data_IF_683623763997
#
_entry.id   IF_683623763997
#
_cell.length_a   1.000
_cell.length_b   1.000
_cell.length_c   1.000
_cell.angle_alpha   90.00
_cell.angle_beta   90.00
_cell.angle_gamma   90.00
#
_symmetry.space_group_name_H-M   'P 1'
#
loop_
_entity.id
_entity.type
_entity.pdbx_description
1 polymer ?
#
# COMPACT_ATOMS: atom_id res chain seq x y z
N UNK A 1 41.60 44.43 19.33
CA UNK A 1 40.49 43.96 18.04
C UNK A 1 39.77 42.70 18.91
N UNK A 2 39.34 42.66 19.76
CA UNK A 2 37.99 42.89 20.12
C UNK A 2 37.34 41.67 19.69
N UNK A 3 36.77 40.67 21.02
CA UNK A 3 35.41 39.66 20.24
C UNK A 3 34.47 40.46 20.41
N UNK A 4 33.18 40.16 19.49
CA UNK A 4 32.39 40.39 19.11
C UNK A 4 31.35 39.52 18.64
N UNK A 5 30.71 38.98 19.83
CA UNK A 5 29.73 38.32 19.97
C UNK A 5 28.16 39.22 19.73
N UNK A 6 27.70 38.54 18.37
CA UNK A 6 26.12 38.81 17.75
C UNK A 6 25.70 37.64 17.82
N UNK A 7 24.50 37.59 18.56
CA UNK A 7 23.64 36.05 18.72
C UNK A 7 22.60 36.18 18.64
N UNK A 8 21.76 36.50 16.81
CA UNK A 8 21.00 36.24 15.66
C UNK A 8 20.66 35.56 14.79
N UNK A 9 20.80 34.17 14.56
CA UNK A 9 19.93 33.68 13.32
C UNK A 9 19.40 32.06 13.76
N UNK A 10 18.79 31.88 14.56
CA UNK A 10 19.02 30.46 14.95
C UNK A 10 16.89 30.63 15.54
N UNK A 11 16.58 31.06 14.70
CA UNK A 11 14.86 31.17 15.14
C UNK A 11 13.70 31.11 14.12
N UNK A 12 14.12 29.27 13.38
CA UNK A 12 13.11 28.41 12.66
C UNK A 12 13.01 27.06 12.80
N UNK A 13 13.62 26.75 13.89
CA UNK A 13 13.19 24.94 14.80
C UNK A 13 12.28 25.15 15.89
N UNK A 14 11.03 25.71 15.92
CA UNK A 14 10.12 25.17 17.28
C UNK A 14 8.59 25.92 16.46
N UNK A 15 8.21 25.07 15.27
CA UNK A 15 6.54 25.26 15.31
C UNK A 15 5.97 24.19 15.24
N UNK A 16 6.37 22.97 16.01
CA UNK A 16 5.59 21.44 16.22
C UNK A 16 5.85 20.82 17.08
N UNK A 17 4.74 21.99 18.36
CA UNK A 17 4.31 21.19 19.56
C UNK A 17 3.40 21.88 20.10
N UNK A 18 2.12 22.47 20.08
CA UNK A 18 1.38 23.46 20.53
C UNK A 18 0.34 22.06 21.28
N UNK A 19 0.18 21.82 22.81
CA UNK A 19 -1.05 21.05 22.84
C UNK A 19 -2.18 21.74 23.16
N UNK A 20 -3.34 21.26 22.19
CA UNK A 20 -4.49 22.03 22.22
C UNK A 20 -5.14 22.37 23.76
N UNK A 21 -5.25 23.60 23.49
CA UNK A 21 -5.52 24.12 25.48
C UNK A 21 -7.32 24.21 25.49
N UNK A 22 -8.15 23.41 24.39
CA UNK A 22 -9.30 23.52 24.48
C UNK A 22 -9.70 21.91 25.72
N UNK A 23 -8.73 21.03 24.82
CA UNK A 23 -9.29 19.62 25.34
C UNK A 23 -9.45 19.18 26.74
N UNK A 24 -8.72 20.43 27.67
CA UNK A 24 -8.69 20.11 29.14
C UNK A 24 -9.98 21.09 29.90
N UNK A 25 -10.67 21.80 28.85
CA UNK A 25 -11.53 22.57 29.40
C UNK A 25 -12.82 21.60 29.49
N UNK A 26 -13.29 20.60 28.74
CA UNK A 26 -14.76 20.02 28.93
C UNK A 26 -14.59 18.93 29.81
N UNK A 27 -12.88 18.36 30.34
CA UNK A 27 -12.63 17.10 30.54
C UNK A 27 -12.81 17.79 32.01
N UNK A 28 -12.78 19.27 32.27
CA UNK A 28 -13.02 19.73 33.43
C UNK A 28 -14.53 20.13 34.16
N UNK A 29 -15.27 20.63 33.14
CA UNK A 29 -16.42 20.80 33.44
C UNK A 29 -17.60 19.63 33.74
N UNK A 30 -17.00 18.56 33.03
CA UNK A 30 -17.69 17.28 33.07
C UNK A 30 -17.45 16.60 34.48
N UNK A 31 -16.51 17.27 34.91
CA UNK A 31 -16.37 16.55 36.42
C UNK A 31 -16.57 16.87 37.52
N UNK A 32 -16.98 18.46 37.41
CA UNK A 32 -17.89 19.04 38.56
C UNK A 32 -18.97 18.42 38.85
N UNK A 33 -19.83 18.41 38.04
CA UNK A 33 -21.26 18.32 37.64
C UNK A 33 -21.82 16.69 38.00
N UNK A 34 -20.84 15.93 38.99
CA UNK A 34 -20.82 14.67 39.53
C UNK A 34 -21.05 14.49 41.04
N UNK A 35 -21.45 15.51 41.50
CA UNK A 35 -21.83 15.85 42.72
C UNK A 35 -23.08 16.13 43.21
N UNK A 36 -23.80 15.29 44.04
CA UNK A 36 -25.01 15.70 43.89
C UNK A 36 -26.52 15.67 43.75
N UNK A 37 -26.79 14.50 43.48
CA UNK A 37 -27.85 14.02 43.11
C UNK A 37 -27.72 12.06 43.50
N UNK A 38 -27.70 12.07 45.26
CA UNK A 38 -28.05 10.77 45.98
C UNK A 38 -29.56 10.22 45.67
N UNK A 39 -30.19 10.05 44.66
CA UNK A 39 -31.52 9.46 44.56
C UNK A 39 -31.32 8.38 45.67
N UNK A 40 -32.42 8.31 46.33
CA UNK A 40 -32.59 6.82 46.90
C UNK A 40 -33.47 6.19 45.94
N UNK A 41 -32.53 5.61 45.11
CA UNK A 41 -33.13 4.02 44.35
C UNK A 41 -34.21 3.33 45.23
N UNK A 42 -35.44 3.44 45.19
CA UNK A 42 -35.77 2.27 45.72
C UNK A 42 -35.38 1.02 45.41
N UNK A 43 -34.71 0.20 46.56
CA UNK A 43 -34.56 -0.84 46.71
C UNK A 43 -35.68 -1.78 46.09
N UNK A 44 -36.07 -1.72 44.75
CA UNK A 44 -36.77 -3.41 44.14
C UNK A 44 -35.49 -4.23 44.31
N UNK A 45 -36.07 -5.37 45.78
CA UNK A 45 -35.32 -6.61 46.04
C UNK A 45 -35.64 -7.69 44.22
N UNK A 46 -36.36 -7.59 43.17
CA UNK A 46 -36.43 -7.74 41.87
C UNK A 46 -34.98 -8.40 40.89
N UNK A 47 -34.16 -7.68 41.80
CA UNK A 47 -32.30 -7.37 41.06
C UNK A 47 -31.95 -8.58 41.86
N UNK A 48 -31.87 -9.75 42.75
CA UNK A 48 -31.04 -10.30 43.40
C UNK A 48 -31.40 -11.39 43.10
N UNK A 49 -31.35 -11.62 41.59
CA UNK A 49 -31.40 -13.19 40.96
C UNK A 49 -30.71 -13.04 39.18
N UNK A 50 -29.83 -12.51 38.79
CA UNK A 50 -29.09 -12.33 38.18
C UNK A 50 -27.62 -13.01 38.35
N UNK A 51 -28.02 -14.44 38.04
CA UNK A 51 -26.73 -15.78 38.09
C UNK A 51 -25.74 -15.27 37.73
N UNK A 52 -24.46 -14.42 38.66
CA UNK A 52 -23.31 -14.34 37.54
C UNK A 52 -23.28 -15.53 37.67
N UNK A 53 -22.26 -15.78 36.33
CA UNK A 53 -22.29 -17.23 35.86
C UNK A 53 -21.11 -17.40 37.00
N UNK A 54 -21.12 -18.84 37.30
CA UNK A 54 -20.65 -19.35 38.70
C UNK A 54 -19.25 -19.20 37.62
N UNK A 55 -18.25 -18.61 37.73
CA UNK A 55 -17.00 -18.78 37.27
C UNK A 55 -16.70 -20.25 37.77
N UNK A 56 -17.43 -21.73 37.42
CA UNK A 56 -16.53 -22.56 37.62
C UNK A 56 -15.19 -22.32 37.08
N UNK A 57 -14.19 -22.55 37.86
CA UNK A 57 -12.81 -22.94 37.43
C UNK A 57 -13.02 -23.58 36.51
N UNK A 58 -12.23 -23.14 34.82
CA UNK A 58 -12.94 -24.13 33.82
C UNK A 58 -11.87 -25.58 34.27
N UNK A 59 -12.57 -27.01 34.23
CA UNK A 59 -12.19 -28.29 33.77
C UNK A 59 -10.63 -28.08 33.49
N UNK A 60 -9.52 -28.90 33.83
CA UNK A 60 -8.38 -28.96 32.96
C UNK A 60 -8.70 -29.73 31.93
N UNK A 61 -9.60 -30.37 31.56
CA UNK A 61 -10.50 -30.54 29.32
C UNK A 61 -10.27 -29.04 29.30
N UNK A 62 -11.46 -28.56 29.77
CA UNK A 62 -11.74 -27.58 29.14
C UNK A 62 -10.66 -26.10 28.78
N UNK A 63 -9.66 -26.09 29.45
CA UNK A 63 -8.13 -25.32 29.65
C UNK A 63 -7.87 -25.82 28.39
N UNK A 64 -7.83 -27.26 28.41
CA UNK A 64 -6.85 -27.61 27.08
C UNK A 64 -7.73 -27.14 25.23
N UNK A 65 -9.07 -27.35 25.76
CA UNK A 65 -9.75 -27.27 24.71
C UNK A 65 -9.95 -25.67 24.27
N UNK A 66 -9.80 -24.89 25.51
CA UNK A 66 -9.84 -23.64 24.78
C UNK A 66 -8.21 -22.73 24.36
N UNK A 67 -7.25 -23.69 24.93
CA UNK A 67 -5.86 -23.74 24.13
C UNK A 67 -5.86 -24.05 23.00
N UNK A 68 -6.78 -25.40 22.31
CA UNK A 68 -6.34 -25.81 20.91
C UNK A 68 -7.09 -24.77 20.29
N UNK A 69 -8.42 -24.25 20.26
CA UNK A 69 -9.34 -23.58 19.87
C UNK A 69 -8.01 -22.15 19.59
N UNK A 70 -7.52 -21.59 20.88
CA UNK A 70 -6.78 -20.45 20.23
C UNK A 70 -5.96 -20.46 19.68
N UNK A 71 -5.01 -21.73 19.31
CA UNK A 71 -4.05 -22.18 18.44
C UNK A 71 -4.54 -22.60 17.45
N UNK A 72 -5.82 -23.11 16.79
CA UNK A 72 -6.33 -22.99 15.88
C UNK A 72 -6.85 -21.90 14.99
N UNK A 73 -7.48 -20.93 15.94
CA UNK A 73 -7.60 -19.76 15.44
C UNK A 73 -6.40 -18.48 15.30
N UNK A 74 -5.56 -18.93 15.97
CA UNK A 74 -3.73 -18.00 15.90
C UNK A 74 -3.38 -18.44 14.30
N UNK A 75 -2.91 -20.15 14.11
CA UNK A 75 -2.82 -20.20 13.12
C UNK A 75 -3.73 -19.87 11.82
N UNK A 76 -5.11 -19.95 11.82
CA UNK A 76 -5.88 -19.72 10.67
C UNK A 76 -5.64 -18.08 10.44
N UNK A 77 -5.33 -17.12 11.73
CA UNK A 77 -5.29 -16.04 10.99
C UNK A 77 -3.98 -15.44 10.44
N UNK A 78 -3.01 -16.18 11.15
CA UNK A 78 -1.63 -16.08 10.58
C UNK A 78 -1.74 -16.80 9.43
N UNK A 79 -1.89 -17.69 8.51
CA UNK A 79 -2.76 -18.20 7.35
C UNK A 79 -2.87 -17.21 6.48
N UNK A 80 -4.34 -16.61 7.01
CA UNK A 80 -5.48 -15.91 5.96
C UNK A 80 -4.12 -14.55 5.87
N UNK A 81 -3.66 -13.90 7.19
CA UNK A 81 -2.72 -12.96 6.89
C UNK A 81 -1.57 -13.08 5.63
N UNK A 82 -1.07 -14.23 5.48
CA UNK A 82 0.44 -14.61 4.63
C UNK A 82 -0.65 -14.85 3.15
N UNK A 83 -1.65 -15.42 3.21
CA UNK A 83 -2.14 -15.93 1.58
C UNK A 83 -2.47 -14.59 1.09
N UNK A 84 -3.39 -13.39 1.84
CA UNK A 84 -3.54 -12.01 1.07
C UNK A 84 -2.33 -11.27 0.86
N UNK A 85 -1.41 -11.11 1.52
CA UNK A 85 0.07 -10.58 0.87
C UNK A 85 0.54 -11.41 -0.01
N UNK A 86 0.63 -12.71 -0.43
CA UNK A 86 0.85 -13.38 -1.16
C UNK A 86 0.54 -13.05 -2.70
N UNK A 87 -0.75 -12.85 -2.48
CA UNK A 87 -1.59 -12.11 -4.05
C UNK A 87 -1.21 -10.75 -4.03
N UNK A 88 -1.53 -9.99 -3.20
CA UNK A 88 -1.01 -8.53 -3.56
C UNK A 88 0.11 -8.20 -4.24
N UNK A 89 1.37 -9.30 -3.82
CA UNK A 89 2.47 -8.79 -4.60
C UNK A 89 2.72 -9.58 -5.72
N UNK A 90 1.83 -10.81 -6.12
CA UNK A 90 1.67 -11.27 -7.69
C UNK A 90 0.85 -10.19 -8.46
N UNK A 91 0.01 -9.63 -7.92
CA UNK A 91 -0.47 -8.55 -9.10
C UNK A 91 0.29 -7.29 -9.83
N UNK A 92 1.60 -7.09 -9.07
CA UNK A 92 2.08 -6.18 -9.70
C UNK A 92 3.64 -6.72 -10.58
N UNK A 93 3.89 -8.25 -10.41
CA UNK A 93 4.51 -8.42 -11.47
C UNK A 93 3.50 -9.49 -12.50
N UNK A 94 2.58 -9.49 -12.60
CA UNK A 94 1.24 -9.65 -13.79
C UNK A 94 1.14 -7.75 -14.76
N UNK A 95 1.38 -7.24 -13.87
CA UNK A 95 1.23 -5.67 -14.44
C UNK A 95 2.31 -5.39 -15.41
N UNK A 96 3.55 -5.54 -14.30
CA UNK A 96 4.98 -5.18 -15.20
C UNK A 96 5.04 -6.39 -16.43
N UNK A 97 4.46 -7.79 -16.44
CA UNK A 97 4.30 -8.58 -17.43
C UNK A 97 3.26 -8.25 -18.65
N UNK A 98 2.42 -7.83 -17.95
CA UNK A 98 1.39 -7.10 -19.39
C UNK A 98 1.91 -6.37 -19.80
N UNK A 99 2.53 -5.28 -19.43
CA UNK A 99 3.39 -3.88 -20.02
C UNK A 99 4.13 -4.46 -20.86
N UNK A 100 5.20 -5.25 -20.55
CA UNK A 100 6.58 -5.94 -21.68
C UNK A 100 5.42 -6.26 -22.59
N UNK A 101 4.64 -7.64 -22.64
CA UNK A 101 3.78 -7.56 -23.61
C UNK A 101 3.05 -6.51 -24.84
N UNK A 102 3.12 -6.04 -24.29
CA UNK A 102 2.24 -4.65 -25.18
C UNK A 102 2.88 -3.93 -25.85
N UNK A 103 4.44 -3.43 -25.26
CA UNK A 103 5.23 -2.94 -25.99
C UNK A 103 6.04 -3.80 -26.86
N UNK A 104 6.21 -5.48 -26.94
CA UNK A 104 7.26 -6.19 -27.76
C UNK A 104 5.91 -6.30 -28.46
N UNK A 105 4.64 -5.75 -28.46
CA UNK A 105 3.29 -5.75 -29.80
C UNK A 105 3.40 -4.95 -30.57
N UNK A 106 3.61 -3.63 -29.71
CA UNK A 106 4.15 -2.30 -30.79
C UNK A 106 5.57 -2.49 -31.21
N UNK A 107 6.57 -3.22 -30.94
CA UNK A 107 7.77 -3.56 -31.61
C UNK A 107 7.45 -4.55 -33.02
N UNK A 108 6.63 -5.54 -32.34
CA UNK A 108 6.20 -6.52 -33.69
C UNK A 108 5.37 -5.79 -34.65
N UNK A 109 4.34 -5.08 -34.20
CA UNK A 109 3.99 -4.03 -35.51
C UNK A 109 4.80 -3.47 -36.28
N UNK A 110 5.31 -2.47 -35.38
CA UNK A 110 6.25 -1.79 -36.29
C UNK A 110 7.49 -2.39 -37.29
N UNK A 111 8.00 -3.54 -36.60
CA UNK A 111 8.97 -4.21 -37.49
C UNK A 111 8.49 -4.92 -38.64
N UNK A 112 7.12 -5.44 -38.70
CA UNK A 112 6.52 -6.20 -39.69
C UNK A 112 5.85 -4.85 -40.45
N UNK A 113 5.79 -3.79 -39.94
CA UNK A 113 5.71 -2.59 -41.05
C UNK A 113 4.06 -2.63 -40.94
N UNK A 114 3.28 -2.91 -39.99
CA UNK A 114 1.83 -3.50 -40.13
C UNK A 114 0.86 -1.48 -39.77
N UNK A 115 0.12 -1.53 -41.00
CA UNK A 115 -0.44 -0.38 -41.48
C UNK A 115 -1.59 0.44 -39.87
N UNK A 116 -0.95 1.57 -39.56
CA UNK A 116 -1.34 2.35 -38.39
C UNK A 116 -2.90 2.91 -38.49
N UNK A 117 -3.23 2.75 -39.43
CA UNK A 117 -4.67 2.94 -39.79
C UNK A 117 -5.46 1.82 -39.16
N UNK A 118 -4.87 0.87 -38.83
CA UNK A 118 -5.96 -0.33 -38.38
C UNK A 118 -6.05 -0.36 -36.98
N UNK A 119 -7.54 -0.45 -37.03
CA UNK A 119 -7.85 -0.67 -35.66
C UNK A 119 -7.38 -1.12 -34.63
N UNK A 120 -6.89 -2.59 -34.70
CA UNK A 120 -5.96 -3.06 -33.63
C UNK A 120 -4.43 -2.69 -33.97
N UNK A 121 -3.81 -2.43 -35.09
CA UNK A 121 -2.85 -2.10 -35.14
C UNK A 121 -2.87 -0.36 -33.87
N UNK A 122 -3.36 0.86 -34.64
CA UNK A 122 -4.18 2.14 -33.73
C UNK A 122 -4.37 1.62 -32.20
N UNK A 123 -4.97 0.73 -31.62
CA UNK A 123 -5.31 0.93 -30.48
C UNK A 123 -3.80 -0.08 -29.64
N UNK A 124 -3.03 -0.80 -30.02
CA UNK A 124 -1.45 -1.30 -29.86
C UNK A 124 -1.01 0.43 -29.45
N UNK A 125 -0.92 0.88 -30.59
CA UNK A 125 0.01 2.17 -30.74
C UNK A 125 -0.63 3.30 -29.51
N UNK A 126 -1.79 3.19 -29.26
CA UNK A 126 -2.41 4.13 -28.85
C UNK A 126 -2.15 3.68 -26.83
N UNK A 127 -2.75 2.82 -26.85
CA UNK A 127 -2.35 2.08 -25.70
C UNK A 127 -0.86 2.02 -25.15
N UNK A 128 -0.39 1.41 -25.90
CA UNK A 128 1.43 1.88 -25.29
C UNK A 128 1.86 3.09 -25.61
N UNK A 129 1.40 4.24 -25.99
CA UNK A 129 1.87 5.54 -26.21
C UNK A 129 2.12 6.11 -24.93
N UNK A 130 1.58 5.86 -23.60
CA UNK A 130 1.85 6.77 -22.37
C UNK A 130 2.91 5.95 -21.97
N UNK A 131 3.36 4.83 -22.43
CA UNK A 131 4.66 4.06 -21.34
C UNK A 131 5.77 4.26 -22.57
N UNK A 132 5.54 4.81 -23.73
CA UNK A 132 6.86 4.89 -24.43
C UNK A 132 7.21 6.00 -24.19
N UNK A 133 6.34 7.50 -24.15
CA UNK A 133 6.27 8.34 -24.46
C UNK A 133 7.82 9.22 -23.31
N UNK A 134 8.27 8.16 -22.07
CA UNK A 134 9.56 8.48 -21.36
C UNK A 134 10.47 8.25 -22.03
N UNK A 135 10.70 7.78 -22.61
CA UNK A 135 11.80 7.05 -23.90
C UNK A 135 12.01 7.55 -25.04
N UNK A 136 10.70 8.58 -25.45
CA UNK A 136 11.09 9.25 -26.77
C UNK A 136 12.22 10.03 -26.85
N UNK A 137 13.05 10.29 -27.77
CA UNK A 137 14.22 11.04 -28.02
C UNK A 137 15.25 10.53 -27.56
N UNK A 138 15.56 9.52 -26.87
CA UNK A 138 16.45 8.72 -26.52
C UNK A 138 17.76 8.88 -27.25
N UNK A 139 17.34 8.30 -28.76
CA UNK A 139 17.92 8.33 -29.82
C UNK A 139 17.56 9.16 -31.22
N UNK A 140 18.36 9.73 -31.79
CA UNK A 140 17.72 9.43 -32.97
C UNK A 140 17.07 8.49 -33.50
N UNK A 141 16.00 9.16 -34.57
CA UNK A 141 15.19 7.78 -35.01
C UNK A 141 15.64 7.90 -36.46
N UNK A 142 16.15 6.22 -36.73
CA UNK A 142 16.40 5.85 -37.90
C UNK A 142 15.77 5.18 -38.37
N UNK A 143 14.80 6.07 -39.51
CA UNK A 143 14.22 5.82 -40.49
C UNK A 143 14.48 5.11 -41.42
N UNK A 144 13.98 3.98 -41.97
CA UNK A 144 14.21 3.38 -43.02
C UNK A 144 13.01 3.27 -44.11
N UNK A 145 13.49 3.55 -45.03
CA UNK A 145 12.59 3.37 -46.57
C UNK A 145 11.35 4.37 -46.01
N UNK A 146 11.56 6.10 -46.76
CA UNK A 146 10.76 6.58 -46.90
C UNK A 146 9.37 7.17 -46.04
N UNK A 147 9.92 7.18 -44.85
CA UNK A 147 8.83 7.53 -43.91
C UNK A 147 7.99 6.67 -43.45
N UNK A 148 7.40 5.58 -43.73
CA UNK A 148 6.51 4.76 -43.73
C UNK A 148 7.27 3.34 -42.67
N UNK A 149 8.19 3.21 -42.66
CA UNK A 149 8.67 2.25 -41.67
C UNK A 149 9.97 3.10 -40.38
N UNK A 150 9.24 3.45 -39.71
CA UNK A 150 10.03 3.87 -38.61
C UNK A 150 10.37 3.39 -37.74
N UNK A 151 11.92 2.66 -37.56
CA UNK A 151 12.25 1.60 -36.76
C UNK A 151 12.75 2.21 -35.47
N UNK A 152 12.05 2.47 -34.25
CA UNK A 152 12.27 3.61 -33.45
C UNK A 152 13.05 2.77 -32.47
N UNK A 153 14.32 2.77 -32.48
CA UNK A 153 15.17 2.10 -31.50
C UNK A 153 14.73 2.35 -29.90
N UNK A 154 14.27 3.45 -29.54
CA UNK A 154 13.53 4.18 -28.20
C UNK A 154 13.15 2.95 -27.86
N UNK A 155 12.20 2.43 -28.40
CA UNK A 155 11.02 1.43 -28.06
C UNK A 155 11.69 0.30 -27.70
N UNK A 156 12.60 -0.48 -28.46
CA UNK A 156 13.97 -1.26 -27.94
C UNK A 156 14.32 -1.57 -26.64
N UNK A 157 14.68 0.14 -26.38
CA UNK A 157 15.45 0.69 -24.93
C UNK A 157 14.28 0.50 -24.09
N UNK A 158 13.32 0.79 -23.98
CA UNK A 158 11.89 0.80 -23.27
C UNK A 158 11.90 -0.36 -22.92
N UNK A 159 11.15 -1.52 -23.75
CA UNK A 159 11.55 -2.89 -23.58
C UNK A 159 12.64 -3.57 -22.81
N UNK A 160 14.02 -3.09 -22.75
CA UNK A 160 14.77 -3.33 -22.19
C UNK A 160 15.00 -2.96 -20.71
N UNK A 161 14.65 -1.38 -20.79
CA UNK A 161 14.33 -1.06 -18.88
C UNK A 161 13.30 -1.78 -18.46
N UNK A 162 11.92 -1.93 -19.04
CA UNK A 162 11.04 -2.49 -18.13
C UNK A 162 10.98 -4.03 -18.03
N UNK A 163 12.13 -4.48 -18.56
CA UNK A 163 12.40 -6.10 -18.72
C UNK A 163 12.98 -6.11 -17.55
N UNK A 164 14.07 -5.23 -17.07
CA UNK A 164 15.09 -4.91 -15.93
C UNK A 164 14.14 -4.71 -14.76
N UNK A 165 13.24 -3.63 -14.67
CA UNK A 165 12.61 -3.67 -14.03
C UNK A 165 11.88 -4.34 -13.37
N UNK A 166 11.07 -5.79 -14.84
CA UNK A 166 10.30 -6.90 -14.28
C UNK A 166 11.27 -7.68 -13.82
N UNK A 167 12.64 -7.54 -13.73
CA UNK A 167 13.77 -8.62 -13.06
C UNK A 167 13.70 -8.08 -11.58
N UNK A 168 14.01 -6.50 -11.34
CA UNK A 168 13.89 -6.00 -10.04
C UNK A 168 12.90 -6.46 -9.25
N UNK A 169 11.79 -6.61 -9.42
CA UNK A 169 10.50 -6.61 -9.04
C UNK A 169 10.41 -8.00 -8.68
N UNK A 170 10.74 -8.98 -9.52
CA UNK A 170 10.79 -10.13 -9.37
C UNK A 170 11.96 -11.23 -8.20
N UNK A 171 12.87 -10.13 -7.98
CA UNK A 171 13.70 -10.43 -7.53
C UNK A 171 13.47 -10.23 -5.99
N UNK A 172 13.18 -8.56 -5.50
CA UNK A 172 12.49 -8.17 -4.80
C UNK A 172 11.61 -8.74 -4.02
N UNK A 173 10.52 -9.52 -4.80
CA UNK A 173 9.85 -10.33 -4.26
C UNK A 173 9.86 -11.55 -3.78
N UNK A 174 10.85 -11.95 -4.64
CA UNK A 174 12.09 -13.66 -4.28
C UNK A 174 12.51 -13.27 -2.69
N UNK A 175 13.42 -11.95 -2.60
CA UNK A 175 13.96 -11.82 -1.49
C UNK A 175 12.87 -11.62 0.17
N UNK A 176 11.87 -11.48 -0.08
CA UNK A 176 10.57 -10.93 1.15
C UNK A 176 9.96 -12.27 1.32
N UNK A 177 10.12 -13.25 -0.37
CA UNK A 177 9.18 -14.73 0.34
C UNK A 177 10.20 -15.59 1.04
N UNK A 178 11.77 -15.75 0.48
CA UNK A 178 12.67 -16.45 0.79
C UNK A 178 12.99 -15.97 2.13
N UNK A 179 12.64 -16.87 3.15
CA UNK A 179 13.34 -16.38 4.99
C UNK A 179 14.75 -16.67 4.96
#
# INVERSE_FOLDING_TARGET
>A
MTYSNDPQEDKEQNYINKPDSLSNLESQKDADEIHEHSHNVPHDPSYEHRREPRYLAPTPEEEEEAERLLREERKAAKARKLVISRKANQSISYLVTALEILLGLRFLLMVTGANRENIFSSFIYGLSKPFAIPFSNLFDTITFNNETNVLDINIIFAMIIYLLLMLLVNWLIQIIIKP
#
